data_IF_003033971648
#
_entry.id   IF_003033971648
#
_cell.length_a   1.000
_cell.length_b   1.000
_cell.length_c   1.000
_cell.angle_alpha   90.00
_cell.angle_beta   90.00
_cell.angle_gamma   90.00
#
_symmetry.space_group_name_H-M   'P 1'
#
loop_
_entity.id
_entity.type
_entity.pdbx_description
1 polymer ?
#
# COMPACT_ATOMS: atom_id res chain seq x y z
N UNK A 1 -53.28 -0.96 15.45
CA UNK A 1 -53.03 0.02 14.18
C UNK A 1 -52.20 1.39 14.68
N UNK A 2 -51.27 1.29 14.03
CA UNK A 2 -50.28 2.02 13.84
C UNK A 2 -50.50 3.33 13.53
N UNK A 3 -50.65 4.68 14.31
CA UNK A 3 -51.36 6.07 13.96
C UNK A 3 -49.84 6.43 13.48
N UNK A 4 -49.66 7.05 12.29
CA UNK A 4 -48.99 8.35 11.28
C UNK A 4 -47.80 7.45 11.08
N UNK A 5 -47.84 5.97 10.69
CA UNK A 5 -46.69 5.78 10.05
C UNK A 5 -45.66 6.56 9.02
N UNK A 6 -46.20 7.63 8.31
CA UNK A 6 -45.62 8.60 7.89
C UNK A 6 -44.36 9.52 8.29
N UNK A 7 -44.58 10.22 9.33
CA UNK A 7 -44.35 10.54 10.53
C UNK A 7 -42.43 9.91 10.95
N UNK A 8 -42.70 8.26 11.12
CA UNK A 8 -41.99 7.40 11.37
C UNK A 8 -41.37 7.35 10.03
N UNK A 9 -41.71 6.95 9.06
CA UNK A 9 -40.66 6.94 7.61
C UNK A 9 -39.83 8.46 7.47
N UNK A 10 -40.52 9.24 7.37
CA UNK A 10 -39.81 10.76 7.31
C UNK A 10 -39.19 11.05 8.55
N UNK A 11 -39.12 10.81 9.45
CA UNK A 11 -38.37 10.59 10.79
C UNK A 11 -36.94 10.22 10.15
N UNK A 12 -36.67 8.86 10.42
CA UNK A 12 -35.66 7.93 9.79
C UNK A 12 -35.47 7.77 8.51
N UNK A 13 -36.18 9.12 7.41
CA UNK A 13 -35.93 9.10 6.08
C UNK A 13 -35.90 6.98 5.44
N UNK A 14 -37.14 6.42 6.07
CA UNK A 14 -36.94 5.03 5.38
C UNK A 14 -37.28 4.77 3.69
N UNK A 15 -37.61 5.72 3.61
CA UNK A 15 -37.96 5.90 1.71
C UNK A 15 -36.47 6.78 1.31
N UNK A 16 -35.82 7.10 1.57
CA UNK A 16 -34.61 7.57 0.95
C UNK A 16 -33.13 6.72 0.92
N UNK A 17 -32.28 6.51 0.43
CA UNK A 17 -31.62 5.92 -0.28
C UNK A 17 -31.16 3.93 -0.15
N UNK A 18 -31.79 3.45 0.19
CA UNK A 18 -31.71 1.73 0.43
C UNK A 18 -31.95 1.35 -0.97
N UNK A 19 -32.71 2.03 -1.99
CA UNK A 19 -32.55 0.76 -3.54
C UNK A 19 -32.07 1.75 -4.64
N UNK A 20 -31.36 3.00 -4.12
CA UNK A 20 -30.70 3.73 -5.15
C UNK A 20 -28.95 4.31 -5.03
N UNK A 21 -28.49 3.27 -4.51
CA UNK A 21 -26.88 3.52 -4.21
C UNK A 21 -26.09 2.54 -5.07
N UNK A 22 -26.39 3.08 -6.39
CA UNK A 22 -25.43 2.44 -7.40
C UNK A 22 -24.17 3.32 -7.19
N UNK A 23 -23.02 2.44 -7.03
CA UNK A 23 -22.11 2.98 -7.03
C UNK A 23 -21.76 3.10 -8.34
N UNK A 24 -21.55 3.88 -8.91
CA UNK A 24 -21.23 4.28 -10.08
C UNK A 24 -20.30 4.71 -10.34
N UNK A 25 -18.84 3.24 -11.54
CA UNK A 25 -17.63 3.43 -11.71
C UNK A 25 -17.82 4.12 -12.73
N UNK A 26 -18.47 5.42 -12.75
CA UNK A 26 -18.30 6.47 -14.04
C UNK A 26 -17.07 7.39 -14.50
N UNK A 27 -16.63 7.56 -13.35
CA UNK A 27 -15.16 7.67 -12.72
C UNK A 27 -13.56 6.72 -12.64
N UNK A 28 -13.75 5.35 -13.14
CA UNK A 28 -13.29 4.40 -12.80
C UNK A 28 -12.16 3.70 -14.10
N UNK A 29 -11.45 5.00 -14.48
CA UNK A 29 -10.50 4.72 -15.20
C UNK A 29 -9.31 4.01 -15.53
N UNK A 30 -8.80 3.52 -16.54
CA UNK A 30 -7.38 2.65 -17.10
C UNK A 30 -6.41 3.21 -15.71
N UNK A 31 -6.45 4.38 -16.33
CA UNK A 31 -5.28 5.33 -14.99
C UNK A 31 -5.33 4.88 -13.45
N UNK A 32 -6.65 4.96 -13.17
CA UNK A 32 -7.00 4.85 -11.96
C UNK A 32 -7.21 3.45 -11.43
N UNK A 33 -7.50 2.42 -12.24
CA UNK A 33 -7.08 1.14 -12.17
C UNK A 33 -5.50 0.99 -12.03
N UNK A 34 -4.61 1.52 -12.90
CA UNK A 34 -3.22 1.61 -12.91
C UNK A 34 -2.37 2.13 -11.67
N UNK A 35 -3.26 3.16 -11.02
CA UNK A 35 -2.56 3.54 -9.71
C UNK A 35 -2.81 2.65 -8.63
N UNK A 36 -3.92 2.43 -8.43
CA UNK A 36 -4.22 1.11 -7.34
C UNK A 36 -3.66 -0.01 -7.34
N UNK A 37 -3.14 -0.53 -9.26
CA UNK A 37 -2.58 -1.60 -9.28
C UNK A 37 -1.27 -1.49 -8.62
N UNK A 38 -0.59 0.32 -8.90
CA UNK A 38 0.96 0.65 -8.15
C UNK A 38 1.00 0.53 -6.80
N UNK A 39 -0.53 1.18 -6.44
CA UNK A 39 -0.29 0.79 -4.43
C UNK A 39 -0.42 -0.45 -4.26
N UNK A 40 -0.98 -1.43 -4.40
CA UNK A 40 -0.91 -2.80 -4.11
C UNK A 40 0.45 -3.56 -4.56
N UNK A 41 1.09 -3.23 -5.24
CA UNK A 41 2.00 -3.94 -5.55
C UNK A 41 2.91 -3.06 -4.82
N UNK A 42 3.39 -2.14 -5.00
CA UNK A 42 4.32 -1.14 -3.53
C UNK A 42 4.00 -1.39 -2.38
N UNK A 43 3.16 -1.67 -2.07
CA UNK A 43 2.55 -2.12 -0.63
C UNK A 43 3.45 -3.38 -0.16
N UNK A 44 2.69 -4.50 -1.07
CA UNK A 44 3.39 -5.92 -1.15
C UNK A 44 5.16 -5.85 -0.87
N UNK A 45 5.64 -5.33 -1.74
CA UNK A 45 7.37 -5.35 -1.53
C UNK A 45 7.82 -4.41 -0.97
N UNK A 46 7.25 -3.38 -0.21
CA UNK A 46 7.37 -3.34 1.31
C UNK A 46 7.09 -4.05 2.65
N UNK A 47 5.99 -4.46 2.42
CA UNK A 47 5.09 -4.89 3.72
C UNK A 47 6.48 -6.44 3.53
N UNK A 48 6.50 -7.07 2.42
CA UNK A 48 7.55 -8.99 2.01
C UNK A 48 8.90 -8.15 2.53
N UNK A 49 9.62 -6.94 2.35
CA UNK A 49 10.88 -6.95 2.31
C UNK A 49 11.32 -5.66 3.80
N UNK A 50 10.19 -5.18 4.48
CA UNK A 50 10.86 -3.99 5.41
C UNK A 50 11.66 -4.63 6.65
N UNK A 51 10.94 -5.86 7.24
CA UNK A 51 11.12 -6.61 8.36
C UNK A 51 12.78 -7.58 8.09
N UNK A 52 13.15 -7.52 6.95
CA UNK A 52 14.15 -8.44 6.40
C UNK A 52 15.91 -7.03 5.99
N UNK A 53 14.81 -6.06 5.65
CA UNK A 53 15.80 -4.75 5.52
C UNK A 53 16.25 -4.81 6.78
N UNK A 54 15.67 -4.34 7.92
CA UNK A 54 15.88 -3.80 9.12
C UNK A 54 16.21 -4.35 9.63
N UNK A 55 16.18 -5.67 9.83
CA UNK A 55 16.96 -7.18 10.14
C UNK A 55 18.48 -7.05 9.79
N UNK A 56 18.72 -7.11 8.22
CA UNK A 56 20.11 -6.97 8.13
C UNK A 56 20.99 -5.55 8.17
N UNK A 57 20.17 -3.82 8.43
CA UNK A 57 20.83 -3.24 8.37
C UNK A 57 21.24 -3.21 10.19
N UNK A 58 20.72 -3.66 10.99
CA UNK A 58 20.66 -4.46 12.67
C UNK A 58 22.26 -4.51 12.92
N UNK A 59 21.67 -5.55 12.07
CA UNK A 59 23.23 -6.67 11.75
C UNK A 59 24.39 -6.41 11.38
N UNK A 60 24.66 -5.38 10.13
CA UNK A 60 25.66 -4.70 9.23
C UNK A 60 25.91 -4.08 10.11
N UNK A 61 25.37 -3.02 10.67
CA UNK A 61 25.96 -2.32 11.97
C UNK A 61 26.46 -2.56 13.23
N UNK A 62 25.68 -3.37 13.43
CA UNK A 62 26.49 -4.25 14.74
C UNK A 62 27.84 -4.78 14.61
N UNK A 63 27.94 -5.55 13.49
CA UNK A 63 29.24 -6.11 12.80
C UNK A 63 30.01 -5.65 13.04
N UNK A 64 30.15 -4.28 11.64
CA UNK A 64 31.00 -3.41 11.48
C UNK A 64 31.46 -2.55 12.85
N UNK A 65 30.65 -2.75 14.55
CA UNK A 65 31.46 -2.16 15.38
C UNK A 65 31.96 -3.21 16.13
N UNK A 66 31.82 -4.43 16.54
CA UNK A 66 32.09 -4.79 16.98
C UNK A 66 33.32 -6.66 16.85
N UNK A 67 33.33 -6.60 15.14
CA UNK A 67 34.35 -7.46 14.48
C UNK A 67 34.42 -7.50 13.11
N UNK A 68 35.11 -6.21 12.60
CA UNK A 68 35.09 -6.18 11.14
C UNK A 68 35.30 -6.88 10.19
N UNK A 69 35.93 -8.17 10.89
CA UNK A 69 36.69 -9.26 9.74
C UNK A 69 35.50 -10.36 9.57
N UNK A 70 34.71 -10.13 10.62
CA UNK A 70 33.71 -10.99 10.46
C UNK A 70 32.53 -10.58 9.17
N UNK A 71 32.80 -9.22 9.49
CA UNK A 71 31.89 -8.60 8.02
C UNK A 71 31.95 -9.33 6.76
N UNK A 72 33.08 -9.35 6.15
CA UNK A 72 33.25 -9.52 4.83
C UNK A 72 33.09 -11.37 4.62
N UNK A 73 32.93 -11.81 5.80
CA UNK A 73 32.39 -13.33 5.98
C UNK A 73 30.51 -13.49 5.81
N UNK A 74 30.38 -12.43 5.88
CA UNK A 74 28.95 -12.51 6.01
C UNK A 74 28.04 -12.28 4.76
N UNK A 75 27.60 -13.23 3.85
CA UNK A 75 26.96 -13.42 2.67
C UNK A 75 25.37 -12.43 2.87
N UNK A 76 24.91 -11.78 4.05
CA UNK A 76 23.70 -10.81 4.22
C UNK A 76 24.01 -9.39 4.09
N UNK A 77 25.42 -9.27 3.09
CA UNK A 77 25.16 -8.04 2.86
C UNK A 77 24.64 -7.71 1.29
N UNK A 78 24.60 -9.06 0.57
CA UNK A 78 23.54 -8.91 -0.96
C UNK A 78 22.11 -9.15 -0.41
N UNK A 79 21.81 -9.61 0.61
CA UNK A 79 19.96 -9.88 1.60
C UNK A 79 20.19 -7.89 1.81
N UNK A 80 20.78 -7.68 2.51
CA UNK A 80 20.43 -6.00 2.76
C UNK A 80 20.34 -5.21 1.53
N UNK A 81 21.17 -5.24 0.51
CA UNK A 81 21.18 -4.80 -0.83
C UNK A 81 19.41 -5.09 -1.57
N UNK A 82 19.61 -6.44 -1.75
CA UNK A 82 18.38 -6.40 -2.56
C UNK A 82 16.69 -5.89 -1.64
N UNK A 83 17.02 -6.68 -0.11
CA UNK A 83 15.69 -5.95 0.81
C UNK A 83 15.17 -4.78 -0.11
N UNK A 84 16.65 -3.77 0.58
CA UNK A 84 16.33 -2.25 0.70
C UNK A 84 16.21 -1.76 -0.90
N UNK A 85 16.70 -2.25 -2.01
CA UNK A 85 16.05 -2.13 -3.30
C UNK A 85 14.47 -2.11 -3.51
N UNK A 86 14.03 -3.57 -2.96
CA UNK A 86 12.50 -3.71 -3.23
C UNK A 86 11.84 -2.57 -1.94
N UNK A 87 11.76 -2.29 -1.03
CA UNK A 87 11.52 -1.35 -0.12
C UNK A 87 11.26 -0.04 -0.58
N UNK A 88 12.68 0.87 -1.43
CA UNK A 88 12.63 1.39 -2.06
C UNK A 88 12.06 1.70 -3.62
N UNK A 89 11.67 0.83 -4.34
CA UNK A 89 11.05 0.63 -5.25
C UNK A 89 9.36 0.52 -5.21
N UNK A 90 9.10 -0.22 -3.26
CA UNK A 90 7.74 -0.18 -3.40
C UNK A 90 7.21 1.79 -3.16
N UNK A 91 8.27 2.32 -2.25
CA UNK A 91 7.98 3.65 -1.69
C UNK A 91 7.68 4.86 -3.20
N UNK A 92 8.97 4.51 -4.22
CA UNK A 92 8.76 4.78 -5.25
C UNK A 92 6.95 4.99 -5.90
N UNK A 93 6.65 3.60 -6.37
CA UNK A 93 5.10 3.34 -6.62
C UNK A 93 4.03 4.17 -5.88
N UNK A 94 4.29 4.01 -4.47
CA UNK A 94 3.26 4.76 -3.49
C UNK A 94 3.01 6.32 -3.78
N UNK A 95 4.70 7.15 -3.78
CA UNK A 95 4.18 8.45 -4.02
C UNK A 95 4.47 8.68 -5.81
N UNK A 96 5.59 8.08 -6.53
CA UNK A 96 5.36 8.55 -8.24
C UNK A 96 4.01 7.59 -8.71
N UNK A 97 2.79 7.11 -8.01
CA UNK A 97 1.69 6.48 -9.04
C UNK A 97 1.62 6.98 -10.12
N UNK A 98 1.09 8.38 -9.94
CA UNK A 98 0.38 9.29 -10.30
C UNK A 98 0.95 9.64 -12.20
N UNK A 99 2.65 10.08 -11.65
CA UNK A 99 3.08 10.24 -13.02
C UNK A 99 3.72 9.03 -13.95
N UNK A 100 3.63 8.11 -12.82
CA UNK A 100 3.61 6.91 -13.81
C UNK A 100 2.73 6.32 -14.63
N UNK A 101 1.69 6.04 -13.81
CA UNK A 101 0.35 5.61 -14.54
C UNK A 101 -0.22 6.92 -16.18
N UNK A 102 0.61 7.93 -15.53
CA UNK A 102 -0.02 8.50 -16.71
C UNK A 102 1.34 8.54 -17.86
N UNK A 103 1.95 8.27 -17.77
CA UNK A 103 2.81 7.63 -19.01
C UNK A 103 2.63 6.40 -19.75
N UNK A 104 1.84 5.60 -19.51
CA UNK A 104 1.01 4.79 -19.89
C UNK A 104 0.46 5.02 -20.66
N UNK A 105 -0.89 6.55 -20.61
CA UNK A 105 -1.68 6.39 -21.57
C UNK A 105 -1.10 7.04 -23.02
#
# INVERSE_FOLDING_TARGET
MIKNPDKIINLFKLDKGFDDEKITLDNFNSNSVLQIGFVFVGLFLIIDNISNFVSFLITYFKLSNSNPEMLNAVQDAQGLIFSGINVLIGFLFLIFRKEIAEKFK
#
